data_IF_929694698215
#
_entry.id   IF_929694698215
#
_cell.length_a   1.000
_cell.length_b   1.000
_cell.length_c   1.000
_cell.angle_alpha   90.00
_cell.angle_beta   90.00
_cell.angle_gamma   90.00
#
_symmetry.space_group_name_H-M   'P 1'
#
loop_
_entity.id
_entity.type
_entity.pdbx_description
1 polymer ?
#
# COMPACT_ATOMS: atom_id res chain seq x y z
N UNK A 1 -24.63 28.22 3.31
CA UNK A 1 -22.89 27.32 3.18
C UNK A 1 -23.12 26.34 2.29
N UNK A 2 -22.18 26.17 1.03
CA UNK A 2 -21.95 25.34 0.08
C UNK A 2 -21.32 24.61 0.54
N UNK A 3 -21.54 23.19 1.27
CA UNK A 3 -21.60 21.58 1.13
C UNK A 3 -21.92 21.03 -0.09
N UNK A 4 -20.43 21.54 -0.98
CA UNK A 4 -20.05 20.67 -2.50
C UNK A 4 -19.08 19.51 -1.81
N UNK A 5 -19.09 18.76 -2.93
CA UNK A 5 -18.30 17.82 -3.02
C UNK A 5 -16.79 18.15 -3.40
N UNK A 6 -15.49 18.40 -2.38
CA UNK A 6 -14.33 18.27 -2.49
C UNK A 6 -13.86 17.17 -2.81
N UNK A 7 -12.63 17.14 -3.58
CA UNK A 7 -11.72 16.14 -3.75
C UNK A 7 -10.72 15.85 -2.26
N UNK A 8 -10.66 14.76 -2.13
CA UNK A 8 -9.84 13.76 -1.13
C UNK A 8 -8.59 14.31 -1.44
N UNK A 9 -8.13 14.93 -0.28
CA UNK A 9 -6.39 15.26 -0.37
C UNK A 9 -5.89 14.06 0.05
N UNK A 10 -4.56 14.33 -0.16
CA UNK A 10 -3.57 13.07 0.90
C UNK A 10 -3.16 13.36 2.00
N UNK A 11 -3.52 15.27 2.39
CA UNK A 11 -3.25 15.31 3.66
C UNK A 11 -4.90 15.26 4.60
N UNK A 12 -6.12 14.81 4.34
CA UNK A 12 -7.07 14.54 4.89
C UNK A 12 -7.22 12.89 5.27
N UNK A 13 -6.98 12.37 3.91
CA UNK A 13 -6.57 11.12 4.34
C UNK A 13 -5.84 10.92 5.49
N UNK A 14 -4.31 11.13 5.48
CA UNK A 14 -3.21 10.98 6.28
C UNK A 14 -3.48 11.93 7.82
N UNK A 15 -4.37 12.40 8.13
CA UNK A 15 -4.78 13.40 8.90
C UNK A 15 -5.88 12.31 10.05
N UNK A 16 -6.74 11.95 8.65
CA UNK A 16 -7.67 10.87 9.48
C UNK A 16 -7.01 9.64 10.18
N UNK A 17 -6.80 9.07 9.27
CA UNK A 17 -5.94 7.59 9.39
C UNK A 17 -5.12 7.85 10.51
N UNK A 18 -4.17 8.98 10.76
CA UNK A 18 -2.90 8.42 12.05
C UNK A 18 -3.60 9.06 13.09
N UNK A 19 -4.96 10.05 13.21
CA UNK A 19 -5.37 10.37 14.23
C UNK A 19 -6.29 8.90 15.06
N UNK A 20 -6.73 7.94 14.02
CA UNK A 20 -7.56 6.68 14.37
C UNK A 20 -6.30 5.79 15.39
N UNK A 21 -5.03 5.60 14.00
CA UNK A 21 -3.84 4.99 14.97
C UNK A 21 -3.21 5.03 16.15
N UNK A 22 -2.85 6.62 15.97
CA UNK A 22 -2.35 7.20 17.23
C UNK A 22 -3.30 6.87 18.53
N UNK A 23 -4.68 6.60 18.64
CA UNK A 23 -5.18 7.00 19.64
C UNK A 23 -5.60 5.64 20.01
N UNK A 24 -4.83 4.43 19.34
CA UNK A 24 -4.89 2.84 19.35
C UNK A 24 -3.59 2.69 19.81
N UNK A 25 -2.44 3.58 20.10
CA UNK A 25 -1.49 3.16 20.13
C UNK A 25 -0.48 3.33 19.28
N UNK A 26 -1.26 2.66 17.86
CA UNK A 26 -0.09 2.88 17.10
C UNK A 26 0.57 4.02 16.00
N UNK A 27 1.69 4.05 15.90
CA UNK A 27 2.46 5.25 15.39
C UNK A 27 1.56 5.51 13.72
N UNK A 28 1.75 7.18 14.10
CA UNK A 28 1.52 7.41 12.48
C UNK A 28 2.34 6.88 11.32
N UNK A 29 1.39 6.90 10.11
CA UNK A 29 2.25 6.47 8.92
C UNK A 29 2.42 7.45 8.04
N UNK A 30 3.13 7.73 7.18
CA UNK A 30 3.05 7.82 5.82
C UNK A 30 2.52 7.96 4.66
N UNK A 31 2.22 8.80 3.64
CA UNK A 31 1.50 8.20 2.50
C UNK A 31 2.27 7.34 2.05
N UNK A 32 3.68 7.35 1.70
CA UNK A 32 4.60 6.20 1.00
C UNK A 32 4.71 5.20 1.26
N UNK A 33 4.09 4.60 3.05
CA UNK A 33 3.91 3.65 3.47
C UNK A 33 2.59 2.80 2.76
N UNK A 34 1.76 3.59 2.45
CA UNK A 34 0.36 3.31 1.71
C UNK A 34 0.68 2.46 0.31
N UNK A 35 1.57 2.98 -0.86
CA UNK A 35 1.71 2.56 -1.93
C UNK A 35 3.10 1.51 -1.36
N UNK A 36 3.88 1.55 -0.68
CA UNK A 36 4.60 -0.03 -0.62
C UNK A 36 3.48 -0.88 -0.23
N UNK A 37 2.62 -0.91 0.35
CA UNK A 37 1.66 -1.68 1.56
C UNK A 37 0.74 -1.87 -0.29
N UNK A 38 0.31 -1.32 -0.93
CA UNK A 38 -0.93 -1.74 -1.80
C UNK A 38 -0.04 -2.42 -2.84
N UNK A 39 1.47 -1.94 -3.10
CA UNK A 39 1.89 -2.81 -3.62
C UNK A 39 2.52 -4.68 -3.84
N UNK A 40 2.86 -4.66 -2.30
CA UNK A 40 2.92 -5.79 -1.36
C UNK A 40 1.75 -6.72 -1.65
N UNK A 41 0.40 -5.99 -0.79
CA UNK A 41 -1.00 -6.64 -1.28
C UNK A 41 -1.28 -6.96 -2.54
N UNK A 42 -1.21 -6.65 -3.69
CA UNK A 42 -1.12 -6.86 -5.58
C UNK A 42 -0.52 -8.31 -5.25
N UNK A 43 0.87 -7.97 -4.54
CA UNK A 43 1.76 -9.00 -5.07
C UNK A 43 1.70 -10.34 -4.29
N UNK A 44 0.77 -10.73 -3.00
CA UNK A 44 0.38 -11.29 -2.01
C UNK A 44 -1.06 -11.99 -3.25
N UNK A 45 -1.75 -11.61 -3.72
CA UNK A 45 -2.55 -11.65 -4.59
C UNK A 45 -2.25 -12.06 -5.98
N UNK A 46 -1.24 -12.56 -6.08
CA UNK A 46 -0.75 -13.39 -7.60
C UNK A 46 -0.67 -12.06 -8.60
N UNK A 47 -1.28 -11.12 -8.40
CA UNK A 47 -1.03 -10.15 -9.68
C UNK A 47 0.16 -10.06 -10.08
N UNK A 48 0.17 -10.42 -11.74
CA UNK A 48 1.54 -10.37 -12.12
C UNK A 48 2.06 -8.97 -11.80
N UNK A 49 3.74 -9.08 -11.97
CA UNK A 49 4.52 -7.47 -11.40
C UNK A 49 5.01 -6.38 -12.50
N UNK A 50 4.17 -7.10 -13.59
CA UNK A 50 4.21 -6.19 -14.70
C UNK A 50 2.40 -5.18 -14.70
N UNK A 51 1.53 -5.59 -14.08
CA UNK A 51 0.53 -5.28 -13.97
C UNK A 51 0.73 -4.55 -12.68
N UNK A 52 1.73 -4.99 -11.50
CA UNK A 52 1.52 -4.07 -10.66
C UNK A 52 2.20 -2.66 -11.20
N UNK A 53 3.44 -3.03 -11.78
CA UNK A 53 4.06 -1.88 -12.20
C UNK A 53 3.43 -0.90 -12.91
N UNK A 54 2.39 -1.61 -13.73
CA UNK A 54 1.55 -0.34 -14.64
C UNK A 54 0.19 0.58 -13.45
N UNK A 55 -0.56 -0.59 -12.46
CA UNK A 55 -1.26 0.22 -11.78
C UNK A 55 -0.65 1.27 -10.31
N UNK A 56 0.48 0.84 -9.98
CA UNK A 56 1.64 1.53 -9.07
C UNK A 56 2.53 2.74 -9.43
N UNK A 57 2.08 2.77 -10.88
CA UNK A 57 3.15 3.44 -11.69
C UNK A 57 4.88 3.52 -11.69
N UNK A 58 5.16 2.17 -11.33
CA UNK A 58 6.63 2.30 -11.53
C UNK A 58 7.01 2.86 -12.96
N UNK A 59 8.39 3.59 -12.95
CA UNK A 59 9.39 3.81 -13.86
C UNK A 59 10.13 2.63 -14.23
N UNK A 60 10.55 2.29 -13.19
CA UNK A 60 11.61 1.17 -13.06
C UNK A 60 11.28 0.06 -11.88
N UNK A 61 12.53 -1.23 -12.11
CA UNK A 61 12.24 -2.42 -11.62
C UNK A 61 12.50 -2.47 -9.81
N UNK A 62 12.42 -1.27 -9.61
CA UNK A 62 12.50 -0.83 -8.23
C UNK A 62 11.72 -1.42 -7.49
N UNK A 63 10.45 -1.77 -7.60
CA UNK A 63 9.45 -2.50 -6.85
C UNK A 63 9.39 -4.08 -7.03
N UNK A 64 10.53 -4.40 -7.94
CA UNK A 64 10.42 -5.78 -7.32
C UNK A 64 12.01 -6.20 -6.32
N UNK A 65 12.02 -5.29 -5.38
CA UNK A 65 12.71 -5.51 -3.94
C UNK A 65 11.74 -5.75 -3.04
N UNK A 66 10.13 -5.37 -3.18
CA UNK A 66 9.49 -5.86 -2.26
C UNK A 66 9.08 -7.50 -2.83
N UNK A 67 9.19 -7.75 -3.94
CA UNK A 67 9.02 -9.31 -4.06
C UNK A 67 10.04 -9.98 -3.43
N UNK A 68 11.21 -9.84 -3.26
CA UNK A 68 12.76 -10.73 -2.63
C UNK A 68 12.02 -10.85 -1.02
N UNK A 69 11.50 -9.91 -0.69
CA UNK A 69 10.91 -9.96 1.01
C UNK A 69 9.94 -10.96 1.20
N UNK A 70 9.70 -11.79 -0.03
CA UNK A 70 8.66 -13.00 0.05
C UNK A 70 9.48 -14.46 0.38
N UNK A 71 10.11 -14.74 0.95
CA UNK A 71 10.22 -15.49 1.69
C UNK A 71 9.97 -15.77 3.30
N UNK A 72 9.13 -14.30 3.40
CA UNK A 72 7.62 -14.80 4.42
C UNK A 72 6.46 -15.47 3.69
N UNK A 73 6.77 -15.18 1.99
CA UNK A 73 5.34 -15.99 1.58
C UNK A 73 5.24 -16.70 1.24
N UNK A 74 6.54 -17.74 1.15
CA UNK A 74 6.96 -19.23 1.17
C UNK A 74 6.40 -20.52 1.23
N UNK A 75 5.80 -19.87 2.74
CA UNK A 75 4.68 -21.16 3.55
C UNK A 75 2.70 -20.97 2.68
N UNK A 76 2.46 -19.80 2.26
CA UNK A 76 0.95 -20.07 1.49
C UNK A 76 1.32 -20.92 -0.01
N UNK A 77 1.92 -21.66 -0.18
CA UNK A 77 2.00 -21.69 -1.49
C UNK A 77 2.48 -23.72 -1.76
N UNK A 78 2.90 -24.07 -0.35
CA UNK A 78 3.46 -25.43 -0.08
C UNK A 78 2.54 -26.08 0.35
N UNK A 79 0.85 -25.68 0.54
CA UNK A 79 -0.03 -27.21 0.60
C UNK A 79 -1.04 -26.34 -0.02
N UNK A 80 -0.75 -27.18 -1.21
CA UNK A 80 -2.33 -28.08 -2.15
C UNK A 80 -1.63 -29.70 -2.60
#
# INVERSE_FOLDING_TARGET
>A
SSRGWHCLTRKKILARCNSIWTSNGIPASAGHSFRIGGTIELLLAGVPPDVVKALDRWSSDAFLRYWRSLELLAPLHIEN
#
